data_IF_678642806908
#
_entry.id   IF_678642806908
#
_cell.length_a   1.000
_cell.length_b   1.000
_cell.length_c   1.000
_cell.angle_alpha   90.00
_cell.angle_beta   90.00
_cell.angle_gamma   90.00
#
_symmetry.space_group_name_H-M   'P 1'
#
loop_
_entity.id
_entity.type
_entity.pdbx_description
1 polymer ?
#
# COMPACT_ATOMS: atom_id res chain seq x y z
N UNK A 1 -11.98 19.15 -4.39
CA UNK A 1 -11.50 18.19 -6.16
C UNK A 1 -10.84 17.35 -6.10
N UNK A 2 -11.61 16.12 -6.85
CA UNK A 2 -11.23 14.81 -7.15
C UNK A 2 -10.48 14.39 -7.77
N UNK A 3 -9.28 13.47 -7.48
CA UNK A 3 -7.94 13.04 -8.29
C UNK A 3 -8.52 11.42 -8.38
N UNK A 4 -8.63 10.77 -9.32
CA UNK A 4 -8.66 8.89 -9.28
C UNK A 4 -7.52 8.50 -9.31
N UNK A 5 -7.49 7.39 -8.83
CA UNK A 5 -6.19 6.58 -9.18
C UNK A 5 -6.33 5.95 -10.29
N UNK A 6 -4.86 5.68 -10.85
CA UNK A 6 -4.69 5.08 -11.91
C UNK A 6 -5.35 4.05 -12.52
N UNK A 7 -5.66 3.39 -13.22
CA UNK A 7 -6.23 2.00 -13.47
C UNK A 7 -6.53 1.48 -15.02
N UNK A 8 -5.11 0.49 -14.92
CA UNK A 8 -5.19 -0.41 -16.48
C UNK A 8 -6.35 -0.29 -16.65
N UNK A 9 -6.27 -0.59 -18.48
CA UNK A 9 -8.03 -1.42 -19.12
C UNK A 9 -7.94 -2.58 -18.62
N UNK A 10 -8.77 -3.01 -18.73
CA UNK A 10 -9.49 -4.33 -17.88
C UNK A 10 -9.68 -5.19 -19.13
N UNK A 11 -9.51 -5.03 -20.46
CA UNK A 11 -9.99 -5.84 -21.41
C UNK A 11 -8.71 -6.18 -22.18
N UNK A 12 -7.57 -5.95 -22.33
CA UNK A 12 -6.24 -6.72 -22.19
C UNK A 12 -5.80 -7.94 -20.91
N UNK A 13 -6.27 -7.81 -19.46
CA UNK A 13 -6.11 -8.54 -19.16
C UNK A 13 -6.91 -9.83 -18.89
N UNK A 14 -8.46 -9.19 -19.48
CA UNK A 14 -9.81 -10.22 -19.66
C UNK A 14 -9.16 -11.18 -20.69
N UNK A 15 -8.19 -10.99 -21.83
CA UNK A 15 -7.90 -11.69 -23.11
C UNK A 15 -7.05 -12.71 -22.54
N UNK A 16 -5.97 -11.86 -21.86
CA UNK A 16 -4.83 -12.83 -21.21
C UNK A 16 -5.67 -14.04 -20.44
N UNK A 17 -6.37 -13.79 -19.62
CA UNK A 17 -7.16 -15.02 -18.64
C UNK A 17 -7.99 -15.48 -19.90
N UNK A 18 -8.55 -15.13 -20.58
CA UNK A 18 -9.06 -16.22 -21.64
C UNK A 18 -8.04 -16.94 -22.16
N UNK A 19 -6.94 -16.66 -22.47
CA UNK A 19 -5.86 -17.40 -23.83
C UNK A 19 -5.45 -18.41 -22.49
N UNK A 20 -4.97 -17.84 -21.62
CA UNK A 20 -4.46 -19.44 -20.33
C UNK A 20 -5.47 -20.12 -20.08
N UNK A 21 -6.80 -19.83 -20.04
CA UNK A 21 -8.23 -20.83 -19.66
C UNK A 21 -8.26 -21.63 -20.63
N UNK A 22 -8.52 -21.23 -21.72
CA UNK A 22 -8.85 -21.62 -23.05
C UNK A 22 -7.51 -22.99 -23.38
N UNK A 23 -6.61 -22.74 -22.92
CA UNK A 23 -4.50 -22.90 -23.27
C UNK A 23 -4.92 -24.45 -22.40
N UNK A 24 -4.48 -24.12 -21.12
CA UNK A 24 -5.34 -25.31 -19.85
C UNK A 24 -6.49 -26.38 -20.28
N UNK A 25 -7.16 -25.97 -20.73
CA UNK A 25 -8.20 -27.02 -20.88
C UNK A 25 -8.11 -28.02 -22.42
N UNK A 26 -6.92 -27.47 -23.34
CA UNK A 26 -6.70 -27.88 -24.47
C UNK A 26 -5.64 -28.92 -24.34
N UNK A 27 -4.83 -28.39 -23.40
CA UNK A 27 -3.50 -29.31 -23.24
C UNK A 27 -3.52 -30.45 -22.30
N UNK A 28 -2.88 -31.85 -22.63
CA UNK A 28 -3.47 -32.71 -21.98
C UNK A 28 -1.95 -32.62 -20.78
N UNK A 29 -1.05 -32.25 -20.73
CA UNK A 29 -0.22 -32.59 -19.67
C UNK A 29 -0.73 -31.64 -18.35
N UNK A 30 -1.01 -32.44 -17.06
CA UNK A 30 -1.69 -32.18 -15.88
C UNK A 30 -0.77 -30.51 -15.17
N UNK A 31 0.57 -31.16 -15.20
CA UNK A 31 1.68 -30.66 -14.47
C UNK A 31 1.49 -28.56 -15.49
N UNK A 32 1.41 -28.74 -16.34
CA UNK A 32 1.16 -27.21 -17.53
C UNK A 32 -0.26 -26.66 -17.01
N UNK A 33 -1.61 -27.72 -17.19
CA UNK A 33 -2.66 -27.00 -16.41
C UNK A 33 -2.81 -26.79 -15.32
N UNK A 34 -1.78 -26.92 -14.17
CA UNK A 34 -1.82 -26.27 -13.15
C UNK A 34 -0.90 -24.93 -12.83
N UNK A 35 0.13 -24.88 -13.94
CA UNK A 35 0.76 -23.81 -14.03
C UNK A 35 0.10 -22.65 -14.73
N UNK A 36 -1.28 -22.81 -15.91
CA UNK A 36 -2.03 -22.37 -15.89
C UNK A 36 -3.02 -21.61 -15.54
N UNK A 37 -3.40 -22.70 -15.16
CA UNK A 37 -4.25 -22.11 -14.01
C UNK A 37 -4.22 -21.42 -12.72
N UNK A 38 -3.16 -21.64 -12.32
CA UNK A 38 -2.43 -20.91 -11.24
C UNK A 38 -2.00 -19.43 -11.26
N UNK A 39 -1.05 -19.23 -12.75
CA UNK A 39 -1.28 -18.04 -13.51
C UNK A 39 -2.38 -17.31 -13.71
N UNK A 40 -3.34 -18.38 -14.34
CA UNK A 40 -4.99 -17.41 -14.45
C UNK A 40 -5.42 -16.61 -13.39
N UNK A 41 -5.55 -17.33 -12.28
CA UNK A 41 -5.49 -16.67 -11.17
C UNK A 41 -4.97 -15.97 -10.26
N UNK A 42 -3.42 -15.31 -10.88
CA UNK A 42 -2.94 -14.48 -10.14
C UNK A 42 -3.15 -13.44 -10.93
N UNK A 43 -3.62 -13.30 -12.57
CA UNK A 43 -4.37 -12.50 -13.26
C UNK A 43 -5.56 -12.21 -12.68
N UNK A 44 -6.58 -13.31 -12.92
CA UNK A 44 -7.50 -12.79 -12.04
C UNK A 44 -7.93 -12.06 -10.87
N UNK A 45 -7.22 -12.38 -9.86
CA UNK A 45 -6.92 -11.41 -8.34
C UNK A 45 -6.33 -10.10 -9.01
N UNK A 46 -5.30 -9.54 -10.43
CA UNK A 46 -5.02 -8.86 -10.39
C UNK A 46 -6.75 -7.47 -10.97
N UNK A 47 -7.05 -8.51 -11.74
CA UNK A 47 -8.04 -7.65 -12.26
C UNK A 47 -9.50 -7.62 -11.16
N UNK A 48 -10.02 -8.17 -10.39
CA UNK A 48 -10.34 -7.79 -8.89
C UNK A 48 -9.77 -6.32 -8.59
N UNK A 49 -8.19 -6.22 -8.46
CA UNK A 49 -7.78 -5.66 -7.59
C UNK A 49 -7.50 -4.40 -8.36
N UNK A 50 -7.97 -4.56 -9.93
CA UNK A 50 -8.00 -2.81 -10.40
C UNK A 50 -9.66 -2.60 -10.49
N UNK A 51 -10.82 -3.54 -10.60
CA UNK A 51 -11.80 -2.94 -10.40
C UNK A 51 -12.19 -2.41 -8.91
N UNK A 52 -11.68 -3.09 -8.00
CA UNK A 52 -11.76 -2.71 -6.27
C UNK A 52 -11.07 -1.45 -6.45
N UNK A 53 -10.19 -1.08 -7.29
CA UNK A 53 -9.38 0.53 -7.34
C UNK A 53 -10.11 1.62 -7.76
N UNK A 54 -11.12 0.96 -9.27
CA UNK A 54 -12.12 1.99 -9.68
C UNK A 54 -12.86 3.02 -8.86
N UNK A 55 -13.08 4.21 -9.26
CA UNK A 55 -13.52 5.01 -8.27
C UNK A 55 -13.05 5.08 -7.01
N UNK A 56 -11.95 5.12 -6.66
CA UNK A 56 -11.14 5.33 -5.44
C UNK A 56 -10.01 6.49 -5.95
N UNK A 57 -9.95 6.84 -4.81
CA UNK A 57 -8.51 8.14 -4.92
C UNK A 57 -8.17 9.42 -3.90
N UNK A 58 -8.27 10.34 -4.07
CA UNK A 58 -7.78 11.20 -3.53
C UNK A 58 -8.28 12.69 -3.80
N UNK A 59 -9.40 13.28 -2.47
CA UNK A 59 -10.27 14.23 -2.43
C UNK A 59 -9.21 15.71 -1.90
N UNK A 60 -9.10 16.54 -2.29
CA UNK A 60 -9.08 17.55 -1.66
C UNK A 60 -10.02 18.39 -1.05
N UNK A 61 -10.40 18.64 0.05
CA UNK A 61 -11.18 19.48 0.68
C UNK A 61 -10.45 20.69 1.18
N UNK A 62 -10.84 21.82 1.58
CA UNK A 62 -10.56 23.30 1.90
C UNK A 62 -9.65 23.09 3.01
N UNK A 63 -10.26 21.98 3.56
CA UNK A 63 -9.12 22.46 5.61
C UNK A 63 -8.17 20.57 5.25
N UNK A 64 -8.52 19.70 4.36
CA UNK A 64 -8.49 18.51 4.65
C UNK A 64 -7.83 17.63 3.18
N UNK A 65 -7.03 16.85 3.37
CA UNK A 65 -6.92 15.63 2.41
C UNK A 65 -7.49 14.67 2.56
N UNK A 66 -8.42 14.14 1.94
CA UNK A 66 -8.82 12.88 1.97
C UNK A 66 -8.45 11.81 0.76
N UNK A 67 -7.52 10.63 1.71
CA UNK A 67 -6.95 9.33 0.92
C UNK A 67 -7.51 8.41 1.21
N UNK A 68 -8.78 8.10 0.36
CA UNK A 68 -9.48 6.52 0.37
C UNK A 68 -8.19 5.19 -0.11
N UNK A 69 -8.32 4.41 1.08
CA UNK A 69 -7.67 2.95 0.83
C UNK A 69 -7.91 2.49 -0.50
N UNK A 70 -6.70 2.50 -1.36
CA UNK A 70 -7.09 1.28 -2.69
C UNK A 70 -7.33 0.30 -2.84
N UNK A 71 -7.08 -0.44 -1.39
CA UNK A 71 -7.81 -1.66 -0.86
C UNK A 71 -8.27 -1.99 -0.06
N UNK A 72 -9.00 -1.31 1.44
CA UNK A 72 -9.90 -1.13 1.88
C UNK A 72 -11.31 0.17 1.52
N UNK A 73 -10.52 1.07 0.95
CA UNK A 73 -12.00 1.93 0.26
C UNK A 73 -12.09 3.00 1.79
N UNK A 74 -11.26 2.38 2.80
CA UNK A 74 -11.21 3.27 4.17
C UNK A 74 -10.76 4.65 3.92
N UNK A 75 -11.61 5.82 4.04
CA UNK A 75 -11.09 6.99 4.13
C UNK A 75 -10.39 7.60 5.36
N UNK A 76 -8.76 8.36 4.85
CA UNK A 76 -8.53 8.76 5.98
C UNK A 76 -7.94 10.50 5.85
N UNK A 77 -8.60 11.03 6.80
CA UNK A 77 -8.25 13.06 7.08
C UNK A 77 -7.42 12.85 7.01
N UNK A 78 -6.23 13.86 6.73
CA UNK A 78 -5.49 14.54 7.06
C UNK A 78 -5.54 15.89 7.02
N UNK A 79 -5.44 16.28 7.91
CA UNK A 79 -5.45 17.73 8.09
C UNK A 79 -4.09 18.41 7.45
N UNK A 80 -4.09 19.83 6.57
CA UNK A 80 -3.39 20.23 5.74
C UNK A 80 -1.96 21.06 6.87
N UNK A 81 -2.43 21.18 8.36
CA UNK A 81 -1.67 21.91 9.21
C UNK A 81 -0.77 20.50 9.76
N UNK A 82 -1.17 19.26 9.31
CA UNK A 82 -0.47 17.59 10.27
C UNK A 82 0.46 17.29 8.86
N UNK A 83 0.45 17.61 7.78
CA UNK A 83 1.43 17.59 6.57
C UNK A 83 2.80 18.47 6.82
N UNK A 84 3.62 17.42 7.17
CA UNK A 84 5.04 17.65 6.87
C UNK A 84 5.97 17.96 5.81
N UNK A 85 5.57 17.06 4.88
CA UNK A 85 6.00 17.10 3.75
C UNK A 85 5.18 16.09 2.47
N UNK A 86 5.18 16.22 1.45
CA UNK A 86 5.03 15.83 0.54
C UNK A 86 5.59 15.81 -0.55
N UNK A 87 5.90 14.29 -1.17
CA UNK A 87 6.23 14.35 -3.27
C UNK A 87 5.82 13.18 -3.89
N UNK A 88 6.24 13.03 -5.08
CA UNK A 88 5.50 12.25 -6.08
C UNK A 88 6.51 11.22 -6.63
N UNK A 89 6.46 10.15 -6.59
CA UNK A 89 7.50 8.84 -6.39
C UNK A 89 7.27 8.77 -8.16
N UNK A 90 8.63 8.10 -8.33
CA UNK A 90 8.00 7.70 -10.02
C UNK A 90 7.19 6.99 -10.43
N UNK A 91 6.44 6.95 -10.09
CA UNK A 91 5.33 6.05 -10.39
C UNK A 91 4.09 6.59 -10.37
N UNK A 92 3.91 8.48 -10.24
CA UNK A 92 3.37 9.54 -9.91
C UNK A 92 2.18 8.78 -8.67
N UNK A 93 2.33 8.52 -7.55
CA UNK A 93 1.91 7.98 -6.50
C UNK A 93 2.61 9.07 -5.34
N UNK A 94 1.41 9.24 -4.72
CA UNK A 94 1.94 10.71 -4.20
C UNK A 94 2.17 9.98 -2.81
N UNK A 95 3.35 10.65 -1.70
CA UNK A 95 3.65 9.83 -0.88
C UNK A 95 3.66 11.68 0.13
N UNK A 96 2.83 11.00 1.57
CA UNK A 96 2.34 12.09 2.26
C UNK A 96 3.40 11.89 3.98
N UNK A 97 4.38 12.83 3.65
CA UNK A 97 5.05 12.57 5.42
C UNK A 97 3.98 13.50 6.28
N UNK A 98 3.40 12.79 7.24
CA UNK A 98 2.36 13.62 8.49
C UNK A 98 3.01 13.32 9.52
N UNK A 99 2.59 13.98 10.93
CA UNK A 99 2.29 14.06 12.28
C UNK A 99 1.13 13.33 12.67
N UNK A 100 1.32 12.42 13.18
CA UNK A 100 -0.48 12.04 13.92
C UNK A 100 -0.67 12.96 14.93
N UNK A 101 -1.51 13.68 15.14
CA UNK A 101 -2.38 14.55 16.12
C UNK A 101 -2.31 13.47 17.28
N UNK A 102 -1.50 13.51 17.64
CA UNK A 102 -2.00 12.67 19.27
C UNK A 102 -3.62 12.84 19.57
N UNK A 103 -4.67 12.20 19.17
CA UNK A 103 -5.99 12.14 19.81
C UNK A 103 -5.89 12.51 20.95
N UNK A 104 -6.04 13.90 20.85
CA UNK A 104 -6.24 14.57 22.83
C UNK A 104 -7.17 13.48 23.06
N UNK A 105 -6.59 13.16 24.42
CA UNK A 105 -6.77 12.03 25.39
C UNK A 105 -8.84 12.33 25.59
N UNK A 106 -9.15 11.12 25.64
CA UNK A 106 -10.86 11.42 25.56
C UNK A 106 -10.52 11.46 27.18
N UNK A 107 -11.70 12.89 27.11
CA UNK A 107 -12.13 13.52 28.52
C UNK A 107 -12.49 12.03 29.20
N UNK A 108 -12.47 11.44 30.42
CA UNK A 108 -13.08 10.61 30.99
C UNK A 108 -14.15 11.77 32.12
N UNK A 109 -15.44 11.35 31.71
CA UNK A 109 -16.11 12.34 32.68
C UNK A 109 -16.02 12.46 33.92
N UNK A 110 -15.27 11.59 34.53
CA UNK A 110 -14.67 11.60 36.26
C UNK A 110 -13.58 12.23 36.09
N UNK A 111 -13.20 13.84 36.29
CA UNK A 111 -12.02 14.76 36.49
C UNK A 111 -10.84 14.47 37.19
N UNK A 112 -10.12 12.74 37.31
CA UNK A 112 -9.34 12.11 37.71
C UNK A 112 -8.26 12.34 36.73
N UNK A 113 -6.83 12.95 37.08
CA UNK A 113 -5.83 13.19 36.27
C UNK A 113 -5.94 11.21 35.56
N UNK A 114 -5.48 10.63 34.89
CA UNK A 114 -4.83 9.39 34.51
C UNK A 114 -3.36 9.51 34.55
N UNK A 115 -2.91 9.20 35.47
CA UNK A 115 -1.20 9.27 35.74
C UNK A 115 -0.80 8.40 34.37
N UNK A 116 -1.51 7.90 33.22
CA UNK A 116 -0.67 6.69 32.25
C UNK A 116 -0.70 7.30 31.27
N UNK A 117 -1.08 9.02 31.10
CA UNK A 117 -1.36 9.95 29.66
C UNK A 117 0.20 10.73 29.59
N UNK A 118 0.94 10.40 30.33
CA UNK A 118 2.71 11.11 30.38
C UNK A 118 3.82 10.29 29.24
N UNK A 119 3.56 9.79 28.60
CA UNK A 119 4.56 8.73 27.95
C UNK A 119 4.49 9.67 26.85
N UNK A 120 4.86 10.97 26.19
CA UNK A 120 5.19 11.06 25.09
C UNK A 120 5.02 10.14 23.80
N UNK A 121 4.18 10.37 23.19
CA UNK A 121 3.71 9.20 22.04
C UNK A 121 5.20 9.56 21.15
N UNK A 122 6.18 8.76 20.51
CA UNK A 122 7.45 9.36 20.22
C UNK A 122 6.80 10.12 18.53
N UNK A 123 7.10 10.58 18.38
CA UNK A 123 6.25 12.26 17.40
C UNK A 123 6.95 11.41 16.31
N UNK A 124 6.46 10.43 15.72
CA UNK A 124 7.38 9.41 14.94
C UNK A 124 6.94 10.41 13.29
N UNK A 125 7.11 10.87 12.42
CA UNK A 125 6.71 10.52 11.11
C UNK A 125 6.09 9.63 10.01
N UNK A 126 4.88 9.68 10.11
CA UNK A 126 4.61 8.73 9.72
C UNK A 126 4.22 8.87 8.07
N UNK A 127 4.52 7.76 7.32
CA UNK A 127 4.20 7.77 5.77
C UNK A 127 2.98 7.12 5.29
N UNK A 128 2.35 8.01 4.77
CA UNK A 128 1.22 7.20 3.09
C UNK A 128 1.75 7.63 2.01
N UNK A 129 1.24 6.49 1.65
CA UNK A 129 1.93 6.13 0.15
C UNK A 129 0.65 5.63 -0.74
N UNK A 130 0.09 6.52 -1.62
CA UNK A 130 -1.16 6.54 -2.88
C UNK A 130 -0.63 5.47 -3.87
N UNK A 131 -1.30 4.71 -4.34
CA UNK A 131 -0.98 4.48 -6.00
C UNK A 131 -0.94 5.19 -6.66
N UNK A 132 -0.25 4.60 -7.55
CA UNK A 132 -0.22 6.30 -9.22
C UNK A 132 -1.56 6.60 -9.48
N UNK A 133 -1.83 8.33 -9.27
CA UNK A 133 -2.89 8.75 -10.00
C UNK A 133 -2.72 9.53 -11.43
N UNK A 134 -3.77 9.64 -11.99
CA UNK A 134 -4.20 9.62 -13.55
C UNK A 134 -3.76 11.45 -13.53
N UNK A 135 -3.39 12.56 -12.80
CA UNK A 135 -2.86 13.61 -12.87
C UNK A 135 -2.07 14.01 -11.45
N UNK A 136 -1.30 13.30 -10.85
CA UNK A 136 0.07 13.64 -10.11
C UNK A 136 -0.09 15.09 -9.80
N UNK A 137 0.73 15.35 -10.80
CA UNK A 137 1.25 16.82 -10.81
C UNK A 137 0.45 17.73 -10.56
N UNK A 138 -0.93 17.89 -11.19
CA UNK A 138 -1.45 18.46 -10.94
C UNK A 138 -2.30 18.84 -9.30
N UNK A 139 -2.50 17.54 -8.83
CA UNK A 139 -2.76 17.33 -7.40
C UNK A 139 -1.18 17.59 -6.28
N UNK A 140 -0.13 18.01 -7.01
CA UNK A 140 0.88 18.27 -6.20
C UNK A 140 0.88 19.32 -6.35
N UNK A 141 0.64 20.10 -7.36
CA UNK A 141 0.71 21.72 -7.43
C UNK A 141 -0.41 22.57 -6.32
N UNK A 142 -1.74 21.79 -6.61
CA UNK A 142 -3.04 22.62 -6.02
C UNK A 142 -2.84 21.87 -4.37
N UNK A 143 -1.79 20.87 -3.55
CA UNK A 143 -1.46 20.57 -2.38
C UNK A 143 -0.32 21.52 -1.64
N UNK A 144 0.64 22.14 -2.76
CA UNK A 144 1.59 22.56 -2.21
C UNK A 144 0.97 24.41 -1.70
N UNK A 145 -0.10 24.59 -2.99
CA UNK A 145 -0.57 26.23 -2.62
C UNK A 145 -2.04 26.05 -1.15
N UNK A 146 -1.87 24.84 -0.71
CA UNK A 146 -2.75 25.38 0.59
C UNK A 146 -2.11 24.40 1.55
N UNK A 147 -0.93 24.23 1.51
CA UNK A 147 -0.10 23.91 3.03
C UNK A 147 0.82 25.04 3.19
N UNK A 148 1.06 24.98 4.68
CA UNK A 148 1.44 26.17 5.66
C UNK A 148 3.18 25.93 5.14
N UNK A 149 3.53 27.26 4.50
CA UNK A 149 4.85 27.48 3.91
C UNK A 149 5.56 27.81 5.12
N UNK A 150 7.15 27.48 5.83
CA UNK A 150 7.63 26.45 4.63
C UNK A 150 7.16 25.26 5.48
N UNK A 151 6.95 24.30 4.87
CA UNK A 151 7.25 22.51 5.06
C UNK A 151 8.34 22.16 5.40
N UNK A 152 8.21 21.42 6.63
CA UNK A 152 9.85 21.03 7.48
C UNK A 152 10.01 20.05 6.87
N UNK A 153 9.67 19.21 5.69
CA UNK A 153 10.43 18.17 5.29
C UNK A 153 10.76 18.47 3.64
N UNK A 154 11.63 18.81 2.75
CA UNK A 154 11.83 18.35 1.54
C UNK A 154 11.22 17.30 1.37
N UNK A 155 10.93 17.56 -0.28
CA UNK A 155 10.47 16.27 -1.10
C UNK A 155 11.67 15.20 -1.12
N UNK A 156 12.71 15.31 -1.67
CA UNK A 156 13.70 14.10 -1.74
C UNK A 156 13.97 13.58 -0.25
N UNK A 157 13.74 14.24 1.10
CA UNK A 157 13.93 13.63 2.39
C UNK A 157 12.42 12.39 2.71
N UNK A 158 11.40 12.94 1.69
CA UNK A 158 10.32 12.51 2.18
C UNK A 158 10.46 11.16 1.02
N UNK A 159 10.75 11.41 -0.07
CA UNK A 159 11.29 10.23 -1.03
C UNK A 159 11.99 9.17 -0.54
N UNK A 160 13.34 9.75 -0.23
CA UNK A 160 14.42 8.65 0.57
C UNK A 160 14.06 7.61 2.30
N UNK A 161 12.71 8.62 2.48
CA UNK A 161 11.85 7.60 3.60
C UNK A 161 11.15 6.62 3.19
N UNK A 162 10.65 6.83 2.08
CA UNK A 162 9.34 5.97 1.34
C UNK A 162 10.32 5.17 0.44
N UNK A 163 11.19 5.02 0.15
CA UNK A 163 12.52 4.18 -0.77
C UNK A 163 13.10 3.43 0.47
N UNK A 164 13.28 3.72 1.30
CA UNK A 164 14.25 2.81 2.61
C UNK A 164 12.65 1.97 2.91
N UNK A 165 11.87 2.48 3.58
CA UNK A 165 10.46 1.48 3.89
C UNK A 165 10.05 0.90 2.89
N UNK A 166 10.03 0.48 1.46
CA UNK A 166 9.98 -0.06 0.90
C UNK A 166 10.77 -1.02 0.40
N UNK A 167 11.96 -0.66 0.05
CA UNK A 167 13.26 -1.82 -0.29
C UNK A 167 13.14 -2.72 1.31
N UNK A 168 13.26 -2.17 2.87
CA UNK A 168 12.78 -2.67 3.82
C UNK A 168 11.79 -4.15 3.78
N UNK A 169 10.95 -3.38 3.37
CA UNK A 169 9.94 -4.27 3.26
C UNK A 169 10.18 -5.36 2.60
N UNK A 170 10.22 -5.30 0.96
CA UNK A 170 10.68 -5.89 -0.04
C UNK A 170 12.24 -7.08 -0.09
N UNK A 171 12.98 -6.43 1.06
CA UNK A 171 13.88 -7.69 1.73
C UNK A 171 13.18 -8.41 2.79
N UNK A 172 12.69 -8.13 3.60
CA UNK A 172 11.92 -8.86 3.94
C UNK A 172 10.91 -10.10 3.65
N UNK A 173 10.37 -9.60 2.63
CA UNK A 173 9.27 -10.49 1.81
C UNK A 173 9.93 -11.58 1.00
N UNK A 174 11.82 -11.06 0.60
CA UNK A 174 12.05 -12.17 0.03
C UNK A 174 12.97 -13.36 1.16
N UNK A 175 13.07 -12.70 2.06
CA UNK A 175 13.35 -13.57 3.04
C UNK A 175 12.37 -15.03 3.31
N UNK A 176 11.05 -14.24 3.62
CA UNK A 176 10.16 -14.87 4.05
C UNK A 176 9.76 -16.07 2.60
N UNK A 177 9.80 -15.37 1.54
CA UNK A 177 9.84 -16.41 0.37
C UNK A 177 10.92 -17.53 0.21
N UNK A 178 12.12 -16.84 0.66
CA UNK A 178 13.21 -17.99 0.71
C UNK A 178 13.30 -19.17 1.40
N UNK A 179 12.87 -18.69 2.95
CA UNK A 179 12.46 -19.19 4.32
C UNK A 179 11.58 -20.29 4.31
N UNK A 180 10.97 -20.30 3.72
CA UNK A 180 9.75 -20.66 4.24
C UNK A 180 9.69 -22.25 3.51
N UNK A 181 10.74 -22.38 1.94
CA UNK A 181 10.84 -23.55 1.16
C UNK A 181 12.06 -24.21 2.11
N UNK A 182 12.89 -23.34 2.62
CA UNK A 182 13.85 -23.77 3.43
C UNK A 182 13.37 -24.57 4.57
N UNK A 183 12.93 -24.01 5.45
CA UNK A 183 12.04 -24.59 6.58
C UNK A 183 11.50 -26.14 6.35
N UNK A 184 10.62 -25.88 4.80
CA UNK A 184 9.67 -26.93 4.76
C UNK A 184 10.39 -28.13 4.41
N UNK A 185 11.76 -28.11 3.67
CA UNK A 185 13.39 -28.42 3.20
C UNK A 185 13.47 -29.64 4.71
N UNK A 186 14.09 -28.66 5.79
CA UNK A 186 14.89 -29.19 6.66
C UNK A 186 13.45 -30.13 7.22
N UNK A 187 12.52 -29.52 7.58
CA UNK A 187 11.78 -30.26 8.34
C UNK A 187 10.94 -31.51 7.49
N UNK A 188 10.83 -31.80 6.41
CA UNK A 188 11.12 -32.57 5.34
C UNK A 188 11.15 -33.64 5.47
N UNK A 189 13.17 -33.46 5.39
CA UNK A 189 14.92 -34.31 5.55
C UNK A 189 14.60 -34.42 6.81
N UNK A 190 14.59 -34.21 8.20
CA UNK A 190 14.62 -34.62 9.51
C UNK A 190 13.85 -35.41 9.78
N UNK A 191 11.97 -35.48 9.23
CA UNK A 191 11.14 -36.71 9.37
C UNK A 191 11.56 -37.85 8.85
N UNK A 192 12.07 -37.37 7.15
CA UNK A 192 12.77 -38.67 6.39
C UNK A 192 13.80 -39.42 7.64
N UNK A 193 14.41 -38.49 8.13
CA UNK A 193 15.30 -39.39 8.80
C UNK A 193 14.98 -40.14 10.11
N UNK A 194 13.85 -39.17 10.79
CA UNK A 194 13.62 -39.88 12.05
C UNK A 194 12.56 -40.83 11.71
N UNK A 195 12.15 -41.75 10.43
CA UNK A 195 11.60 -42.58 9.81
C UNK A 195 12.62 -43.82 9.87
N UNK A 196 13.81 -43.30 9.01
CA UNK A 196 14.47 -44.56 8.95
C UNK A 196 15.66 -45.07 10.20
N UNK A 197 15.11 -44.74 11.35
CA UNK A 197 15.98 -45.11 12.45
C UNK A 197 14.69 -45.71 13.39
#
# INVERSE_FOLDING_TARGET
>A
MRFLYHTEPIRAALIVVAVLVIAGIVLPSTLLRVLLFSSAGGAALWLVFQVVRKNRGVTLEPDALVIEDAHRGIMQRFEYAAIQGCALTKQDGLVIAYRPIARQSATTASGVPSLAAARPEPTFTRLVVTPALDNALILLHHLSAQMPAPSPLDSESVLRMANHRRTRRRVIALFLILAIPLYMYITMRGLALFRAS
#
